data_IF_445336826471
#
_entry.id   IF_445336826471
#
_cell.length_a   1.000
_cell.length_b   1.000
_cell.length_c   1.000
_cell.angle_alpha   90.00
_cell.angle_beta   90.00
_cell.angle_gamma   90.00
#
_symmetry.space_group_name_H-M   'P 1'
#
loop_
_entity.id
_entity.type
_entity.pdbx_description
1 polymer ?
#
# COMPACT_ATOMS: atom_id res chain seq x y z
N UNK A 1 -5.29 -55.96 18.44
CA UNK A 1 -4.26 -54.78 18.18
C UNK A 1 -5.29 -53.71 18.32
N UNK A 2 -6.69 -53.82 17.72
CA UNK A 2 -7.18 -52.37 18.07
C UNK A 2 -8.21 -52.11 19.69
N UNK A 3 -8.10 -52.97 20.25
CA UNK A 3 -8.46 -52.27 21.28
C UNK A 3 -7.13 -51.35 22.22
N UNK A 4 -5.85 -52.15 22.04
CA UNK A 4 -4.81 -50.76 22.80
C UNK A 4 -4.64 -49.46 21.95
N UNK A 5 -5.08 -49.28 21.02
CA UNK A 5 -5.25 -47.43 20.27
C UNK A 5 -6.40 -46.75 21.41
N UNK A 6 -7.82 -47.60 21.71
CA UNK A 6 -9.07 -47.03 21.98
C UNK A 6 -8.69 -46.11 23.84
N UNK A 7 -7.57 -46.68 24.39
CA UNK A 7 -7.23 -46.63 25.89
C UNK A 7 -6.48 -45.14 26.11
N UNK A 8 -5.80 -44.55 24.90
CA UNK A 8 -4.88 -43.37 25.20
C UNK A 8 -5.77 -42.07 24.63
N UNK A 9 -6.95 -42.01 24.88
CA UNK A 9 -7.86 -40.50 24.01
C UNK A 9 -8.21 -39.95 25.64
N UNK A 10 -7.31 -39.56 25.76
CA UNK A 10 -7.48 -38.68 26.83
C UNK A 10 -8.58 -37.40 26.52
N UNK A 11 -9.68 -37.56 27.34
CA UNK A 11 -10.83 -36.66 26.95
C UNK A 11 -10.35 -34.89 27.69
N UNK A 12 -9.74 -34.60 26.32
CA UNK A 12 -9.52 -32.93 26.77
C UNK A 12 -10.76 -32.58 26.73
N UNK A 13 -11.23 -31.73 28.17
CA UNK A 13 -12.19 -30.66 28.49
C UNK A 13 -12.56 -29.63 26.97
N UNK A 14 -13.79 -29.42 27.09
CA UNK A 14 -13.91 -28.81 25.67
C UNK A 14 -13.87 -27.40 26.22
N UNK A 15 -13.41 -26.84 27.65
CA UNK A 15 -13.48 -25.59 27.88
C UNK A 15 -12.57 -25.15 27.54
N UNK A 16 -10.97 -26.50 27.78
CA UNK A 16 -9.86 -26.27 27.84
C UNK A 16 -9.40 -26.23 26.09
N UNK A 17 -9.82 -26.81 25.13
CA UNK A 17 -9.65 -26.74 23.64
C UNK A 17 -10.53 -25.02 23.42
N UNK A 18 -11.46 -24.51 23.38
CA UNK A 18 -11.79 -23.37 23.52
C UNK A 18 -11.31 -22.10 23.98
N UNK A 19 -10.52 -22.18 24.97
CA UNK A 19 -9.62 -21.66 25.91
C UNK A 19 -7.85 -21.76 25.45
N UNK A 20 -7.61 -22.59 25.33
CA UNK A 20 -6.46 -22.70 24.88
C UNK A 20 -5.90 -22.89 23.56
N UNK A 21 -6.56 -23.49 22.96
CA UNK A 21 -6.24 -23.83 21.19
C UNK A 21 -7.56 -23.05 20.11
N UNK A 22 -8.25 -23.00 20.21
CA UNK A 22 -8.84 -22.14 19.45
C UNK A 22 -8.89 -20.92 19.75
N UNK A 23 -8.36 -20.12 20.98
CA UNK A 23 -7.89 -18.77 20.89
C UNK A 23 -6.76 -18.61 20.27
N UNK A 24 -5.88 -19.46 20.58
CA UNK A 24 -4.53 -19.45 19.81
C UNK A 24 -5.07 -19.09 18.38
N UNK A 25 -5.83 -20.41 17.79
CA UNK A 25 -6.16 -20.27 16.30
C UNK A 25 -6.47 -18.59 15.59
N UNK A 26 -7.63 -18.29 16.87
CA UNK A 26 -7.95 -17.48 16.85
C UNK A 26 -7.50 -15.95 16.45
N UNK A 27 -6.61 -15.69 17.24
CA UNK A 27 -5.00 -14.77 18.02
C UNK A 27 -4.71 -14.79 16.35
N UNK A 28 -3.78 -15.86 16.12
CA UNK A 28 -3.44 -16.05 14.62
C UNK A 28 -4.03 -15.56 13.54
N UNK A 29 -5.33 -16.57 13.47
CA UNK A 29 -5.81 -15.54 12.09
C UNK A 29 -6.54 -13.79 12.23
N UNK A 30 -6.37 -13.00 13.30
CA UNK A 30 -6.83 -11.75 13.59
C UNK A 30 -5.43 -11.19 13.05
N UNK A 31 -4.40 -11.85 13.58
CA UNK A 31 -3.15 -10.74 13.04
C UNK A 31 -2.50 -11.32 12.06
N UNK A 32 -2.27 -12.60 11.16
CA UNK A 32 -1.62 -12.91 10.14
C UNK A 32 -2.85 -13.02 8.91
N UNK A 33 -3.87 -12.79 8.82
CA UNK A 33 -4.99 -12.66 7.70
C UNK A 33 -6.06 -11.41 8.00
N UNK A 34 -6.64 -11.01 9.04
CA UNK A 34 -8.06 -10.68 8.77
C UNK A 34 -7.62 -8.78 8.85
N UNK A 35 -7.43 -8.48 10.27
CA UNK A 35 -6.80 -7.18 10.34
C UNK A 35 -5.85 -6.68 10.27
N UNK A 36 -5.77 -5.50 9.46
CA UNK A 36 -4.52 -4.47 9.03
C UNK A 36 -3.78 -3.94 10.50
N UNK A 37 -2.40 -3.91 9.85
CA UNK A 37 -1.42 -3.20 10.86
C UNK A 37 -1.38 -1.93 11.64
N UNK A 38 -1.71 -1.23 12.34
CA UNK A 38 -1.75 -0.02 12.64
C UNK A 38 -0.50 0.71 12.32
N UNK A 39 0.83 -0.02 11.99
CA UNK A 39 1.92 0.66 11.44
C UNK A 39 2.04 1.14 10.24
N UNK A 40 1.95 -0.19 9.04
CA UNK A 40 1.95 0.44 7.95
C UNK A 40 0.73 0.32 7.20
N UNK A 41 -0.90 0.12 7.70
CA UNK A 41 -1.66 -0.18 7.42
C UNK A 41 -2.68 -1.35 6.54
N UNK A 42 -1.36 -2.42 6.54
CA UNK A 42 -1.10 -3.76 5.85
C UNK A 42 -1.69 -4.79 6.63
N UNK A 43 -2.44 -6.53 5.67
CA UNK A 43 -2.00 -7.00 6.12
C UNK A 43 -1.16 -7.86 5.84
N UNK A 44 -0.53 -9.10 6.63
CA UNK A 44 0.73 -9.56 6.29
C UNK A 44 1.31 -9.68 4.73
N UNK A 45 -0.04 -10.44 4.14
CA UNK A 45 -0.22 -11.15 2.77
C UNK A 45 -0.12 -10.04 1.51
N UNK A 46 -0.26 -8.79 1.85
CA UNK A 46 -0.23 -7.36 1.14
C UNK A 46 1.27 -6.66 1.36
N UNK A 47 1.67 -6.97 2.48
CA UNK A 47 3.05 -6.46 2.71
C UNK A 47 4.27 -7.70 1.87
N UNK A 48 4.31 -8.81 1.72
CA UNK A 48 4.84 -9.73 1.75
C UNK A 48 4.52 -9.47 -0.11
N UNK A 49 3.23 -9.34 -0.44
CA UNK A 49 3.30 -8.89 -1.87
C UNK A 49 4.29 -7.83 -2.19
N UNK A 50 3.94 -7.20 -2.02
CA UNK A 50 4.55 -5.11 -1.97
C UNK A 50 5.97 -5.85 -1.79
N UNK A 51 6.57 -6.32 -0.83
CA UNK A 51 8.09 -6.43 -0.58
C UNK A 51 8.60 -6.99 -1.90
N UNK A 52 8.10 -8.12 -2.65
CA UNK A 52 8.15 -9.17 -3.19
C UNK A 52 8.26 -8.36 -4.75
N UNK A 53 7.28 -7.43 -4.88
CA UNK A 53 7.44 -6.62 -5.97
C UNK A 53 8.77 -5.90 -6.06
N UNK A 54 8.42 -5.32 -4.75
CA UNK A 54 9.82 -3.88 -4.80
C UNK A 54 11.11 -4.96 -4.94
N UNK A 55 11.68 -5.94 -4.64
CA UNK A 55 12.57 -6.41 -4.77
C UNK A 55 12.79 -6.94 -6.32
N UNK A 56 11.96 -7.33 -7.12
CA UNK A 56 11.72 -7.22 -8.32
C UNK A 56 11.07 -6.32 -9.67
N UNK A 57 11.12 -5.00 -9.02
CA UNK A 57 11.05 -3.90 -9.68
C UNK A 57 11.65 -3.90 -11.11
N UNK A 58 13.03 -4.55 -11.07
CA UNK A 58 13.84 -4.11 -12.16
C UNK A 58 13.61 -5.33 -13.44
N UNK A 59 12.70 -6.27 -13.16
CA UNK A 59 11.77 -7.18 -14.37
C UNK A 59 10.62 -6.08 -15.08
N UNK A 60 10.05 -4.95 -14.08
CA UNK A 60 9.04 -4.43 -14.81
C UNK A 60 7.74 -5.22 -14.80
N UNK A 61 6.69 -5.11 -15.79
CA UNK A 61 5.20 -5.83 -15.89
C UNK A 61 5.77 -7.48 -15.92
N UNK A 62 4.94 -8.17 -14.95
CA UNK A 62 5.08 -9.67 -15.22
C UNK A 62 3.38 -10.08 -14.83
N UNK A 63 3.55 -11.30 -15.31
CA UNK A 63 2.23 -11.85 -15.35
C UNK A 63 1.44 -12.21 -14.22
N UNK A 64 0.57 -12.18 -13.38
CA UNK A 64 -0.24 -11.91 -11.91
C UNK A 64 0.35 -13.44 -11.19
N UNK A 65 -0.07 -14.51 -12.40
CA UNK A 65 0.48 -15.93 -12.21
C UNK A 65 2.03 -16.30 -11.45
N UNK A 66 3.06 -15.19 -12.59
CA UNK A 66 4.46 -15.08 -12.38
C UNK A 66 4.83 -14.41 -10.79
N UNK A 67 4.50 -13.52 -10.51
CA UNK A 67 3.83 -12.89 -9.66
C UNK A 67 3.59 -13.52 -8.54
N UNK A 68 2.60 -14.52 -8.01
CA UNK A 68 2.37 -15.46 -7.40
C UNK A 68 3.12 -16.41 -7.17
N UNK A 69 3.93 -16.68 -8.03
CA UNK A 69 4.77 -17.62 -7.65
C UNK A 69 6.02 -16.84 -6.90
N UNK A 70 6.30 -15.77 -7.27
CA UNK A 70 7.16 -15.51 -6.53
C UNK A 70 6.76 -15.42 -4.99
N UNK A 71 6.27 -14.48 -4.63
CA UNK A 71 5.42 -14.27 -3.39
C UNK A 71 4.97 -15.62 -2.61
N UNK A 72 4.89 -16.74 -2.86
CA UNK A 72 5.07 -17.96 -2.41
C UNK A 72 6.26 -18.06 -1.40
N UNK A 73 7.46 -17.81 -1.81
CA UNK A 73 8.40 -17.79 -1.15
C UNK A 73 8.64 -17.38 0.34
N UNK A 74 7.51 -16.35 0.27
CA UNK A 74 7.77 -15.58 1.48
C UNK A 74 6.13 -16.07 2.42
N UNK A 75 4.84 -16.38 1.88
CA UNK A 75 3.81 -17.15 2.27
C UNK A 75 3.09 -18.22 1.95
N UNK A 76 2.94 -18.79 3.21
CA UNK A 76 2.74 -20.09 3.54
C UNK A 76 1.35 -21.06 3.19
N UNK A 77 0.24 -19.90 2.49
CA UNK A 77 -0.62 -20.49 2.03
C UNK A 77 -1.44 -20.25 0.41
N UNK A 78 -2.02 -20.97 -0.33
CA UNK A 78 -2.50 -21.30 -1.55
C UNK A 78 -2.09 -19.60 -2.18
N UNK A 79 -1.77 -20.14 -3.90
CA UNK A 79 -2.02 -19.17 -4.77
C UNK A 79 -3.05 -18.04 -4.63
N UNK A 80 -4.27 -18.44 -5.03
CA UNK A 80 -5.78 -17.95 -4.59
C UNK A 80 -5.69 -16.84 -3.84
N UNK A 81 -5.10 -16.92 -2.42
CA UNK A 81 -5.30 -15.69 -1.69
C UNK A 81 -4.24 -14.42 -2.31
N UNK A 82 -3.28 -14.95 -2.64
CA UNK A 82 -2.33 -13.95 -3.29
C UNK A 82 -2.72 -13.44 -4.50
N UNK A 83 -3.59 -14.26 -5.68
CA UNK A 83 -3.85 -13.49 -6.73
C UNK A 83 -5.16 -12.30 -6.48
N UNK A 84 -5.62 -12.95 -5.45
CA UNK A 84 -6.52 -12.06 -5.07
C UNK A 84 -6.43 -10.53 -4.71
N UNK A 85 -5.14 -10.89 -3.86
CA UNK A 85 -4.68 -9.63 -2.93
C UNK A 85 -3.84 -8.98 -3.87
N UNK A 86 -3.32 -9.35 -4.81
CA UNK A 86 -2.54 -8.39 -6.02
C UNK A 86 -3.71 -7.73 -7.29
N UNK A 87 -4.91 -8.76 -7.11
CA UNK A 87 -5.73 -7.74 -7.97
C UNK A 87 -6.70 -6.92 -7.36
N UNK A 88 -7.11 -6.88 -6.09
CA UNK A 88 -7.59 -5.70 -5.23
C UNK A 88 -6.37 -4.83 -5.12
N UNK A 89 -5.45 -4.72 -4.45
CA UNK A 89 -4.31 -3.81 -4.71
C UNK A 89 -4.31 -3.05 -6.10
N UNK A 90 -4.37 -3.33 -7.11
CA UNK A 90 -4.41 -3.18 -8.43
C UNK A 90 -5.74 -2.22 -8.96
N UNK A 91 -7.22 -2.86 -8.37
CA UNK A 91 -7.90 -2.18 -8.55
C UNK A 91 -8.09 -0.72 -7.81
N UNK A 92 -8.73 0.33 -9.44
CA UNK A 92 -9.04 1.39 -9.21
C UNK A 92 -10.38 1.92 -9.28
N UNK A 93 -11.30 1.19 -9.36
CA UNK A 93 -12.62 1.41 -9.90
C UNK A 93 -13.50 1.94 -8.44
N UNK A 94 -14.08 2.83 -8.89
CA UNK A 94 -15.21 3.58 -7.62
C UNK A 94 -15.18 2.54 -6.64
N UNK A 95 -14.92 2.47 -5.37
CA UNK A 95 -15.21 1.93 -3.83
C UNK A 95 -13.98 0.65 -3.82
N UNK A 96 -13.64 0.97 -4.86
CA UNK A 96 -11.85 -0.57 -4.49
C UNK A 96 -10.92 1.03 -3.96
N UNK A 97 -9.62 1.12 -4.12
CA UNK A 97 -8.98 1.65 -4.00
C UNK A 97 -9.09 2.64 -4.41
N UNK A 98 -8.54 4.24 -3.23
CA UNK A 98 -8.40 5.51 -3.70
C UNK A 98 -7.16 5.72 -4.33
N UNK A 99 -6.01 4.95 -3.85
CA UNK A 99 -4.56 5.13 -4.52
C UNK A 99 -4.14 3.40 -4.72
N UNK A 100 -4.25 3.08 -5.97
CA UNK A 100 -3.36 1.65 -6.55
C UNK A 100 -2.02 1.72 -6.01
N UNK A 101 -1.76 0.74 -5.36
CA UNK A 101 -0.63 0.16 -4.66
C UNK A 101 0.32 -0.79 -5.89
N UNK A 102 -0.42 -1.42 -6.48
CA UNK A 102 0.39 -1.88 -8.07
C UNK A 102 -0.53 -1.40 -9.02
N UNK A 103 0.49 -1.09 -10.31
CA UNK A 103 -0.17 -1.01 -11.41
C UNK A 103 0.01 -2.42 -12.17
N UNK A 104 -1.52 -2.34 -13.04
CA UNK A 104 -1.78 -3.39 -14.01
C UNK A 104 -1.82 -2.89 -15.48
N UNK A 105 -1.92 -4.10 -15.87
CA UNK A 105 -1.92 -4.15 -17.81
C UNK A 105 -2.99 -5.38 -18.00
N UNK A 106 -4.39 -5.02 -18.80
CA UNK A 106 -5.60 -6.08 -18.61
C UNK A 106 -6.61 -5.64 -17.66
N UNK A 107 -7.36 -6.68 -17.90
CA UNK A 107 -8.81 -6.80 -17.20
C UNK A 107 -8.88 -7.13 -15.60
N UNK A 108 -8.59 -6.41 -14.87
CA UNK A 108 -8.44 -6.48 -13.20
C UNK A 108 -10.42 -6.06 -12.50
N UNK A 109 -11.01 -6.06 -13.66
CA UNK A 109 -12.44 -5.75 -12.88
C UNK A 109 -12.75 -4.34 -13.13
N UNK A 110 -13.74 -4.08 -13.47
CA UNK A 110 -14.60 -2.54 -13.19
C UNK A 110 -15.94 -1.92 -12.63
N UNK A 111 -16.49 -1.22 -12.27
CA UNK A 111 -17.51 -0.80 -11.36
C UNK A 111 -18.50 -1.89 -10.83
N UNK A 112 -18.86 -2.16 -12.44
CA UNK A 112 -20.29 -3.27 -12.57
C UNK A 112 -20.02 -5.03 -12.66
N UNK A 113 -18.56 -5.41 -13.27
CA UNK A 113 -18.25 -5.64 -13.31
C UNK A 113 -16.37 -6.64 -12.49
N UNK A 114 -16.72 -6.78 -11.22
CA UNK A 114 -15.53 -6.73 -10.61
C UNK A 114 -14.41 -8.08 -10.85
N UNK A 115 -15.21 -9.05 -11.60
CA UNK A 115 -13.92 -10.21 -11.34
C UNK A 115 -12.67 -9.82 -12.61
N UNK A 116 -12.22 -10.04 -12.33
CA UNK A 116 -10.51 -10.07 -13.09
C UNK A 116 -10.79 -10.96 -14.24
N UNK A 117 -10.13 -11.06 -15.29
CA UNK A 117 -9.31 -11.98 -16.36
C UNK A 117 -8.24 -13.04 -15.42
N UNK A 118 -8.60 -13.82 -15.78
CA UNK A 118 -7.39 -15.67 -15.36
C UNK A 118 -5.71 -14.40 -15.11
N UNK A 119 -5.18 -14.97 -13.76
CA UNK A 119 -3.89 -14.25 -13.73
C UNK A 119 -2.64 -14.42 -14.61
N UNK A 120 -2.82 -15.54 -15.61
CA UNK A 120 -1.94 -15.75 -16.65
C UNK A 120 -2.38 -14.91 -18.18
N UNK A 121 -2.81 -14.24 -17.74
CA UNK A 121 -3.24 -13.22 -19.24
C UNK A 121 -3.15 -11.62 -18.69
N UNK A 122 -3.18 -10.96 -17.08
CA UNK A 122 -3.05 -9.90 -16.70
C UNK A 122 -1.61 -9.86 -16.19
N UNK A 123 -1.37 -8.63 -16.11
CA UNK A 123 0.26 -8.15 -15.99
C UNK A 123 0.03 -7.12 -14.68
N UNK A 124 1.09 -7.43 -13.40
CA UNK A 124 1.03 -6.43 -12.11
C UNK A 124 2.66 -5.84 -12.37
N UNK A 125 2.84 -4.71 -11.72
CA UNK A 125 4.34 -4.25 -11.40
C UNK A 125 3.97 -3.33 -10.14
N UNK A 126 5.01 -3.22 -9.35
CA UNK A 126 4.94 -2.19 -8.43
C UNK A 126 4.24 -1.07 -8.94
N UNK A 127 3.42 -0.15 -7.96
CA UNK A 127 2.48 0.89 -8.62
C UNK A 127 3.41 1.85 -8.21
N UNK A 128 3.59 3.02 -8.44
CA UNK A 128 3.78 4.72 -8.16
C UNK A 128 3.73 5.12 -6.97
N UNK A 129 2.80 4.77 -6.56
CA UNK A 129 2.21 5.18 -4.92
C UNK A 129 2.87 4.56 -3.98
N UNK A 130 2.96 2.82 -4.35
CA UNK A 130 3.57 2.53 -3.11
C UNK A 130 5.67 2.69 -3.36
N UNK A 131 5.89 3.06 -4.99
CA UNK A 131 6.98 3.79 -4.55
C UNK A 131 7.17 5.15 -3.68
N UNK A 132 6.07 5.98 -3.84
CA UNK A 132 6.42 7.44 -3.25
C UNK A 132 6.07 6.69 -1.71
N UNK A 133 5.34 5.97 -1.04
CA UNK A 133 5.01 5.78 0.11
C UNK A 133 5.60 5.08 0.99
N UNK A 134 6.17 3.84 0.79
CA UNK A 134 6.72 3.02 1.60
C UNK A 134 8.01 2.34 1.84
N UNK A 135 8.89 2.80 0.49
CA UNK A 135 10.45 1.78 0.66
C UNK A 135 11.42 2.97 1.10
N UNK A 136 11.67 4.57 1.15
CA UNK A 136 12.14 5.22 1.70
C UNK A 136 13.18 4.56 2.77
N UNK A 137 12.31 4.28 3.74
CA UNK A 137 12.82 3.96 5.61
C UNK A 137 13.06 2.55 5.32
N UNK A 138 13.21 1.57 3.99
CA UNK A 138 13.72 0.20 4.68
C UNK A 138 14.66 -0.36 5.46
N UNK A 139 15.55 0.19 4.90
CA UNK A 139 16.57 0.37 5.97
C UNK A 139 16.27 -0.04 7.55
N UNK A 140 15.11 1.03 7.75
CA UNK A 140 15.02 0.92 9.33
C UNK A 140 14.18 -0.29 9.88
N UNK A 141 13.64 -0.76 8.94
CA UNK A 141 12.93 -2.23 9.30
C UNK A 141 13.13 -3.46 10.05
N UNK A 142 12.94 -4.04 11.03
CA UNK A 142 13.17 -5.20 11.46
C UNK A 142 12.73 -6.16 10.59
N UNK A 143 14.07 -6.97 9.98
CA UNK A 143 13.84 -8.49 9.33
C UNK A 143 13.42 -9.24 10.24
N UNK A 144 12.54 -10.20 10.19
CA UNK A 144 12.64 -11.82 10.59
C UNK A 144 12.62 -12.98 9.19
N UNK A 145 13.02 -14.11 9.96
CA UNK A 145 12.62 -15.21 8.98
C UNK A 145 11.35 -15.39 8.86
N UNK A 146 11.25 -15.95 7.12
CA UNK A 146 10.18 -16.15 7.24
C UNK A 146 9.55 -17.61 7.67
N UNK A 147 8.45 -18.18 7.25
CA UNK A 147 7.80 -19.18 7.73
C UNK A 147 8.43 -21.06 7.59
N UNK A 148 9.71 -20.53 6.61
CA UNK A 148 10.69 -21.82 6.26
C UNK A 148 11.83 -21.25 7.01
N UNK A 149 12.44 -20.32 6.80
CA UNK A 149 13.95 -19.53 8.06
C UNK A 149 14.97 -19.51 6.91
N UNK A 150 14.27 -19.49 5.26
CA UNK A 150 15.42 -19.20 4.21
C UNK A 150 15.63 -17.67 4.23
N UNK A 151 14.73 -17.15 4.04
CA UNK A 151 14.46 -15.52 3.60
C UNK A 151 13.91 -14.58 4.15
N UNK A 152 14.39 -13.42 4.27
CA UNK A 152 14.23 -12.40 5.69
C UNK A 152 12.86 -11.57 5.28
N UNK A 153 11.99 -11.48 5.81
CA UNK A 153 10.80 -10.47 5.32
C UNK A 153 10.58 -9.56 6.43
N UNK A 154 10.38 -8.21 6.10
CA UNK A 154 10.07 -6.77 6.60
C UNK A 154 8.79 -7.42 7.76
N UNK A 155 9.06 -6.77 8.93
CA UNK A 155 8.22 -6.88 10.20
C UNK A 155 6.93 -6.04 9.48
N UNK A 156 7.20 -4.59 9.29
CA UNK A 156 6.60 -3.71 9.01
C UNK A 156 7.04 -2.83 7.91
N UNK A 157 6.53 -1.50 7.40
CA UNK A 157 6.95 -0.71 6.88
C UNK A 157 6.46 0.98 7.67
N UNK A 158 7.51 1.43 7.15
CA UNK A 158 7.27 2.82 7.79
C UNK A 158 6.85 4.01 7.04
N UNK A 159 5.08 3.65 6.14
CA UNK A 159 4.87 4.84 5.11
C UNK A 159 5.22 5.97 5.22
N UNK A 160 5.08 6.85 4.51
CA UNK A 160 4.93 8.35 5.02
C UNK A 160 3.12 8.82 5.23
N UNK A 161 2.84 8.16 4.52
CA UNK A 161 1.23 8.25 5.22
C UNK A 161 0.27 7.46 5.21
N UNK A 162 -0.86 7.20 6.39
CA UNK A 162 -1.54 6.32 6.92
C UNK A 162 -2.35 5.48 5.92
N UNK A 163 -1.93 4.43 5.42
CA UNK A 163 -2.32 3.55 3.91
C UNK A 163 -3.03 2.92 4.58
N UNK A 164 -3.98 2.62 5.53
CA UNK A 164 -5.42 2.20 6.07
C UNK A 164 -6.62 3.66 5.92
N UNK A 165 -6.14 4.24 6.36
CA UNK A 165 -6.85 5.73 6.11
C UNK A 165 -6.98 5.91 4.61
N UNK A 166 -5.46 6.22 3.68
CA UNK A 166 -5.55 6.70 2.35
C UNK A 166 -6.79 5.73 1.48
N UNK A 167 -6.78 4.62 1.69
CA UNK A 167 -7.15 3.57 1.01
C UNK A 167 -8.44 3.18 1.82
N UNK A 168 -8.83 3.34 2.75
CA UNK A 168 -9.82 2.29 3.75
C UNK A 168 -9.21 1.11 3.93
N UNK A 169 -10.07 -0.21 4.95
CA UNK A 169 -9.28 -0.82 5.19
C UNK A 169 -10.60 -2.03 5.40
N UNK A 170 -10.34 -3.23 5.27
CA UNK A 170 -12.26 -4.24 5.23
C UNK A 170 -11.39 -5.37 5.89
N UNK A 171 -11.79 -5.94 7.05
CA UNK A 171 -10.96 -6.86 7.27
C UNK A 171 -12.42 -7.81 8.44
N UNK A 172 -12.70 -8.89 8.13
CA UNK A 172 -13.79 -9.85 9.07
C UNK A 172 -12.24 -11.07 9.33
N UNK A 173 -12.86 -10.74 11.20
CA UNK A 173 -12.15 -11.82 11.70
C UNK A 173 -12.76 -12.35 12.67
N UNK A 174 -12.47 -13.48 14.00
CA UNK A 174 -13.25 -13.86 14.86
C UNK A 174 -13.55 -13.14 16.28
N UNK A 175 -14.66 -12.41 16.38
CA UNK A 175 -14.94 -11.36 17.40
C UNK A 175 -14.60 -9.74 16.90
N UNK A 176 -13.92 -9.96 15.83
CA UNK A 176 -12.95 -8.72 15.67
C UNK A 176 -13.87 -8.24 14.13
N UNK A 177 -13.87 -6.70 13.51
CA UNK A 177 -14.09 -6.25 11.98
C UNK A 177 -13.23 -5.26 11.94
N UNK A 178 -12.71 -4.74 11.01
CA UNK A 178 -11.72 -4.04 10.88
C UNK A 178 -12.97 -3.24 9.13
N UNK A 179 -13.49 -1.91 9.40
CA UNK A 179 -13.87 -0.98 8.26
C UNK A 179 -14.13 0.12 8.27
N UNK A 180 -12.75 0.50 7.83
CA UNK A 180 -12.09 2.43 7.72
C UNK A 180 -12.39 2.27 6.20
N UNK A 181 -12.88 3.49 6.25
CA UNK A 181 -13.47 4.37 5.30
C UNK A 181 -12.06 5.07 4.80
N UNK A 182 -12.08 5.03 2.99
CA UNK A 182 -10.99 6.24 2.74
C UNK A 182 -10.66 7.63 2.88
N UNK A 183 -9.81 8.37 2.65
CA UNK A 183 -9.52 9.41 2.88
C UNK A 183 -8.79 10.37 1.70
N UNK A 184 -9.18 11.45 1.36
CA UNK A 184 -8.73 12.31 0.31
C UNK A 184 -6.86 12.36 0.95
N UNK A 185 -6.00 12.20 0.28
CA UNK A 185 -4.49 12.66 0.38
C UNK A 185 -3.91 13.80 0.89
N UNK A 186 -4.62 14.57 0.72
CA UNK A 186 -4.26 16.35 0.76
C UNK A 186 -5.22 16.36 2.44
N UNK A 187 -6.35 15.84 2.49
CA UNK A 187 -6.75 16.03 3.82
C UNK A 187 -6.03 15.27 4.90
N UNK A 188 -5.52 14.44 4.39
CA UNK A 188 -4.46 13.25 5.60
C UNK A 188 -3.07 14.21 5.84
N UNK A 189 -2.61 14.40 4.26
CA UNK A 189 -1.68 15.33 5.35
C UNK A 189 -1.52 16.85 5.95
N UNK A 190 -2.64 17.42 5.53
CA UNK A 190 -2.90 18.95 6.30
C UNK A 190 -3.25 18.49 7.76
N UNK A 191 -3.75 17.07 7.77
CA UNK A 191 -4.72 16.94 9.13
C UNK A 191 -2.89 16.68 9.96
N UNK A 192 -1.68 15.56 9.13
CA UNK A 192 -0.42 15.31 9.87
C UNK A 192 0.48 16.32 10.54
N UNK A 193 0.12 17.56 9.48
CA UNK A 193 1.08 18.84 9.46
C UNK A 193 0.33 19.46 10.61
N UNK A 194 -0.69 19.96 10.56
CA UNK A 194 -2.17 20.68 11.67
C UNK A 194 -1.23 20.04 12.64
N UNK A 195 -1.17 18.37 13.22
CA UNK A 195 -0.90 17.37 14.76
C UNK A 195 0.81 17.83 14.73
N UNK A 196 1.33 17.96 14.07
CA UNK A 196 2.63 18.15 14.02
C UNK A 196 2.94 19.64 14.68
N UNK A 197 2.23 20.54 14.73
CA UNK A 197 2.08 21.99 14.82
C UNK A 197 1.74 22.35 15.92
N UNK A 198 0.19 22.04 16.46
CA UNK A 198 -0.13 22.18 17.34
C UNK A 198 -0.33 21.01 18.50
N UNK A 199 -0.20 19.69 17.92
CA UNK A 199 -0.57 18.41 18.92
C UNK A 199 -1.56 17.46 18.45
N UNK A 200 -2.73 18.16 17.68
CA UNK A 200 -4.31 18.03 17.50
C UNK A 200 -4.47 17.51 16.34
N UNK A 201 -4.65 16.65 15.66
CA UNK A 201 -5.40 16.19 14.00
C UNK A 201 -6.62 17.06 13.72
N UNK A 202 -6.71 17.71 12.34
CA UNK A 202 -7.80 18.31 11.95
C UNK A 202 -9.19 17.13 11.54
N UNK A 203 -10.35 17.37 11.68
CA UNK A 203 -11.45 16.78 11.62
C UNK A 203 -11.07 15.70 9.90
N UNK A 204 -11.22 14.73 9.54
CA UNK A 204 -11.36 14.38 8.51
C UNK A 204 -12.66 13.79 8.00
N UNK A 205 -12.60 13.75 6.26
CA UNK A 205 -14.31 13.24 5.85
C UNK A 205 -13.69 12.00 5.16
N UNK A 206 -14.40 10.89 4.67
CA UNK A 206 -14.28 9.97 3.85
C UNK A 206 -14.34 10.58 2.52
N UNK A 207 -13.41 9.71 1.73
CA UNK A 207 -13.53 10.14 0.35
C UNK A 207 -13.18 8.50 -0.28
N UNK A 208 -13.88 8.69 -1.46
CA UNK A 208 -13.94 7.90 -2.95
C UNK A 208 -13.58 8.05 -3.88
N UNK A 209 -12.10 7.85 -4.91
CA UNK A 209 -12.19 8.13 -5.75
C UNK A 209 -13.16 7.75 -6.84
N UNK A 210 -13.41 8.55 -7.97
CA UNK A 210 -14.20 8.53 -9.19
C UNK A 210 -15.75 8.68 -8.10
N UNK A 211 -15.80 8.66 -6.93
CA UNK A 211 -17.52 9.07 -6.64
C UNK A 211 -17.81 10.42 -6.98
N UNK A 212 -18.52 10.88 -7.42
CA UNK A 212 -19.39 11.99 -8.28
C UNK A 212 -20.08 12.85 -7.27
N UNK A 213 -20.55 11.76 -6.48
CA UNK A 213 -21.78 12.24 -5.61
C UNK A 213 -21.41 13.17 -4.08
N UNK A 214 -21.70 13.68 -3.61
CA UNK A 214 -21.87 14.13 -2.01
C UNK A 214 -21.91 13.04 -1.09
N UNK A 215 -21.18 12.74 -0.54
CA UNK A 215 -21.40 11.94 0.73
C UNK A 215 -22.62 11.75 1.76
N UNK A 216 -23.15 11.35 2.07
CA UNK A 216 -24.60 10.96 2.78
C UNK A 216 -23.56 10.57 4.61
N UNK A 217 -23.30 11.42 5.29
CA UNK A 217 -22.89 11.05 6.75
C UNK A 217 -23.72 11.31 7.49
N UNK A 218 -24.85 10.30 8.64
CA UNK A 218 -25.48 10.70 9.31
C UNK A 218 -25.06 10.70 10.80
N UNK A 219 -25.94 11.77 12.10
CA UNK A 219 -25.25 11.81 12.83
C UNK A 219 -24.40 10.57 13.76
N UNK A 220 -24.86 9.34 13.61
CA UNK A 220 -23.90 7.99 14.39
C UNK A 220 -22.83 8.50 13.25
N UNK A 221 -21.99 8.69 12.48
CA UNK A 221 -21.32 8.40 11.64
C UNK A 221 -21.63 7.26 10.06
N UNK A 222 -22.49 6.62 10.34
CA UNK A 222 -23.04 5.60 9.37
C UNK A 222 -22.82 6.49 7.76
N UNK A 223 -22.29 6.03 7.05
CA UNK A 223 -22.16 6.70 5.31
C UNK A 223 -22.90 5.69 5.02
N UNK A 224 -23.45 6.82 4.13
CA UNK A 224 -24.89 5.81 3.19
C UNK A 224 -24.52 6.38 2.08
N UNK A 225 -24.58 5.23 0.81
CA UNK A 225 -24.39 5.32 -0.36
C UNK A 225 -25.40 4.88 -1.26
N UNK A 226 -26.49 6.39 -1.92
CA UNK A 226 -27.90 6.11 -2.53
C UNK A 226 -27.34 5.45 -3.96
N UNK A 227 -28.77 4.94 -3.96
CA UNK A 227 -28.26 4.65 -5.60
C UNK A 227 -29.02 6.25 -6.44
N UNK A 228 -28.44 6.81 -7.67
CA UNK A 228 -28.58 7.97 -8.08
C UNK A 228 -29.73 7.59 -9.52
N UNK A 229 -30.63 8.52 -9.45
CA UNK A 229 -31.52 8.44 -11.12
C UNK A 229 -31.33 9.83 -11.52
N UNK A 230 -31.29 9.64 -12.03
CA UNK A 230 -31.54 11.17 -13.22
C UNK A 230 -31.87 11.23 -14.59
N UNK A 231 -32.62 12.58 -14.77
CA UNK A 231 -33.86 12.24 -15.88
C UNK A 231 -32.57 12.79 -16.76
N UNK A 232 -32.71 12.60 -18.00
CA UNK A 232 -31.76 13.25 -19.23
C UNK A 232 -32.24 12.99 -20.75
N UNK A 233 -32.96 14.71 -20.52
CA UNK A 233 -34.51 14.79 -21.73
C UNK A 233 -35.32 14.31 -21.25
N UNK A 234 -36.26 13.20 -22.31
CA UNK A 234 -37.61 12.14 -22.02
C UNK A 234 -37.19 11.09 -21.24
N UNK A 235 -35.92 10.84 -21.00
CA UNK A 235 -35.11 9.27 -20.30
C UNK A 235 -34.77 9.38 -18.97
N UNK A 236 -34.92 8.54 -18.42
CA UNK A 236 -34.21 8.05 -17.04
C UNK A 236 -33.29 7.02 -16.97
N UNK A 237 -32.27 7.43 -16.22
CA UNK A 237 -31.16 6.80 -15.73
C UNK A 237 -30.69 6.67 -14.01
N UNK A 238 -30.57 5.67 -14.23
CA UNK A 238 -29.07 5.15 -12.98
C UNK A 238 -28.19 5.88 -13.23
N UNK A 239 -27.54 6.61 -12.61
CA UNK A 239 -26.03 7.08 -13.27
C UNK A 239 -24.87 7.01 -11.74
N UNK A 240 -25.69 6.08 -10.27
CA UNK A 240 -25.16 5.73 -9.65
C UNK A 240 -25.63 4.65 -8.97
N UNK A 241 -24.57 3.22 -8.47
CA UNK A 241 -25.32 2.56 -7.49
C UNK A 241 -24.76 2.02 -6.41
N UNK A 242 -25.40 1.99 -5.29
CA UNK A 242 -25.00 1.41 -4.12
C UNK A 242 -23.15 1.14 -3.64
N UNK A 243 -22.67 1.26 -2.95
CA UNK A 243 -21.39 0.30 -2.70
C UNK A 243 -22.09 -0.81 -2.38
N UNK A 244 -21.06 -2.17 -3.23
CA UNK A 244 -21.03 -3.33 -3.10
C UNK A 244 -22.41 -3.99 -3.92
N UNK A 245 -22.92 -3.06 -4.95
CA UNK A 245 -23.45 -3.33 -5.96
C UNK A 245 -22.66 -3.61 -7.00
N UNK A 246 -22.63 -4.33 -7.81
CA UNK A 246 -22.63 -4.96 -9.30
C UNK A 246 -23.94 -5.13 -10.30
N UNK A 247 -23.26 -5.23 -11.30
CA UNK A 247 -24.24 -5.75 -12.54
C UNK A 247 -25.39 -6.44 -11.81
N UNK A 248 -24.77 -7.94 -11.64
CA UNK A 248 -25.99 -9.04 -11.46
C UNK A 248 -26.68 -8.46 -10.10
N UNK A 249 -26.27 -7.76 -8.79
CA UNK A 249 -27.09 -7.33 -7.64
C UNK A 249 -27.87 -6.33 -7.87
N UNK A 250 -27.81 -5.29 -9.49
CA UNK A 250 -29.11 -4.12 -9.85
C UNK A 250 -29.75 -5.01 -10.75
N UNK A 251 -29.39 -5.84 -11.89
CA UNK A 251 -30.14 -6.61 -12.44
C UNK A 251 -31.28 -7.19 -11.66
N UNK A 252 -30.87 -7.89 -10.70
CA UNK A 252 -32.15 -8.99 -9.54
C UNK A 252 -32.92 -7.80 -9.42
N UNK A 253 -32.00 -6.13 -8.78
CA UNK A 253 -33.52 -5.65 -8.22
C UNK A 253 -34.33 -4.99 -9.78
N UNK A 254 -33.72 -4.76 -10.88
CA UNK A 254 -34.66 -3.74 -11.67
C UNK A 254 -35.42 -5.23 -11.92
N UNK A 255 -35.07 -6.35 -12.71
CA UNK A 255 -36.27 -7.27 -12.66
C UNK A 255 -37.69 -7.60 -12.02
N UNK A 256 -37.23 -7.29 -10.49
CA UNK A 256 -38.79 -7.38 -9.52
C UNK A 256 -39.83 -6.64 -9.80
N UNK A 257 -39.19 -4.87 -10.76
CA UNK A 257 -39.73 -3.98 -11.03
C UNK A 257 -40.79 -4.48 -12.86
N UNK A 258 -39.91 -5.11 -13.25
CA UNK A 258 -40.26 -5.68 -14.96
C UNK A 258 -41.33 -6.79 -14.63
N UNK A 259 -40.80 -7.74 -13.58
CA UNK A 259 -42.05 -8.93 -13.07
C UNK A 259 -43.56 -8.28 -12.30
N UNK A 260 -43.12 -6.97 -11.92
CA UNK A 260 -44.57 -6.53 -10.86
C UNK A 260 -45.27 -5.59 -12.60
N UNK A 261 -44.35 -5.53 -13.50
CA UNK A 261 -45.37 -4.45 -14.41
C UNK A 261 -44.74 -3.14 -14.58
N UNK A 262 -43.86 -2.55 -13.45
CA UNK A 262 -43.47 -0.74 -13.04
C UNK A 262 -42.75 -0.76 -14.53
N UNK A 263 -41.68 -1.65 -14.63
CA UNK A 263 -40.81 -1.11 -15.92
C UNK A 263 -40.76 -2.24 -16.38
N UNK A 264 -40.54 -1.49 -17.89
CA UNK A 264 -40.83 -2.33 -19.31
C UNK A 264 -39.60 -2.89 -19.21
N UNK A 265 -38.39 -2.43 -19.53
CA UNK A 265 -36.91 -2.82 -19.53
C UNK A 265 -35.96 -2.09 -19.54
N UNK A 266 -34.69 -2.24 -19.33
CA UNK A 266 -33.59 -1.60 -18.65
C UNK A 266 -32.43 -1.74 -20.20
N UNK A 267 -31.42 -0.88 -20.42
CA UNK A 267 -30.24 -0.49 -21.35
C UNK A 267 -29.11 -0.57 -20.38
N UNK A 268 -27.87 -1.17 -20.02
CA UNK A 268 -27.12 -1.08 -19.46
C UNK A 268 -26.19 -0.41 -20.75
N UNK A 269 -25.32 0.74 -20.39
CA UNK A 269 -24.46 1.20 -21.13
C UNK A 269 -23.26 1.72 -20.57
N UNK A 270 -23.08 1.28 -19.42
CA UNK A 270 -21.82 1.05 -18.23
C UNK A 270 -20.45 0.77 -19.13
N UNK A 271 -19.65 1.70 -18.64
CA UNK A 271 -18.37 1.69 -19.16
C UNK A 271 -17.24 2.01 -18.14
N UNK A 272 -16.60 1.28 -17.76
CA UNK A 272 -15.51 1.40 -16.67
C UNK A 272 -16.36 2.06 -15.47
N UNK A 273 -15.85 3.12 -14.56
CA UNK A 273 -16.49 3.75 -13.93
C UNK A 273 -17.62 4.72 -14.09
N UNK A 274 -18.35 4.88 -15.09
CA UNK A 274 -19.17 5.43 -15.25
C UNK A 274 -20.38 4.53 -15.80
N UNK A 275 -21.03 4.68 -14.64
CA UNK A 275 -22.83 4.17 -14.66
C UNK A 275 -23.97 5.17 -15.12
N UNK A 276 -24.23 4.17 -16.11
CA UNK A 276 -25.37 4.71 -17.15
C UNK A 276 -26.24 3.65 -17.65
N UNK A 277 -27.35 3.28 -16.40
CA UNK A 277 -28.81 2.25 -17.09
C UNK A 277 -29.92 2.94 -17.44
N UNK A 278 -30.31 2.88 -18.89
CA UNK A 278 -31.63 3.38 -19.29
C UNK A 278 -33.04 2.64 -18.64
N UNK A 279 -33.63 3.31 -17.77
CA UNK A 279 -34.76 2.79 -17.45
C UNK A 279 -36.16 3.16 -18.68
N UNK A 280 -36.79 1.89 -19.07
CA UNK A 280 -37.57 2.28 -20.24
C UNK A 280 -38.80 1.67 -19.56
N UNK A 281 -40.30 2.85 -19.77
CA UNK A 281 -41.35 2.26 -19.07
C UNK A 281 -42.24 2.19 -20.17
N UNK A 282 -43.45 1.67 -19.72
CA UNK A 282 -44.55 1.73 -20.87
C UNK A 282 -44.67 2.88 -21.60
N UNK A 283 -45.14 3.27 -22.71
CA UNK A 283 -45.82 4.05 -23.62
C UNK A 283 -46.91 4.79 -23.16
N UNK A 284 -46.87 5.76 -22.58
CA UNK A 284 -48.29 6.62 -22.00
C UNK A 284 -48.40 6.86 -20.53
N UNK A 285 -47.23 6.19 -19.80
CA UNK A 285 -47.10 6.07 -18.57
C UNK A 285 -46.45 7.47 -17.81
N UNK A 286 -46.67 8.60 -17.96
CA UNK A 286 -46.38 9.89 -17.04
C UNK A 286 -45.82 9.80 -16.00
N UNK A 287 -44.74 9.27 -15.54
CA UNK A 287 -43.79 9.18 -14.36
C UNK A 287 -43.11 9.66 -13.95
N UNK A 288 -42.95 10.66 -12.86
CA UNK A 288 -42.10 11.89 -12.03
C UNK A 288 -41.09 10.80 -11.49
N UNK A 289 -39.61 11.46 -11.70
CA UNK A 289 -38.66 11.45 -11.00
C UNK A 289 -39.02 11.13 -9.63
N UNK A 290 -39.45 11.77 -8.89
CA UNK A 290 -39.82 11.45 -7.60
C UNK A 290 -40.79 10.50 -6.88
N UNK A 291 -41.72 9.34 -8.03
CA UNK A 291 -41.88 8.72 -7.90
C UNK A 291 -41.40 7.20 -8.16
N UNK A 292 -40.48 7.27 -9.14
CA UNK A 292 -39.66 6.31 -9.67
C UNK A 292 -38.49 6.37 -8.80
N UNK A 293 -37.90 7.49 -7.59
CA UNK A 293 -37.07 7.61 -7.18
C UNK A 293 -37.45 6.85 -5.36
N UNK A 294 -38.91 7.07 -5.17
CA UNK A 294 -39.31 6.45 -4.02
C UNK A 294 -39.71 5.12 -4.49
N UNK A 295 -40.28 4.33 -4.93
CA UNK A 295 -40.33 3.10 -5.48
C UNK A 295 -39.07 2.33 -5.89
N UNK A 296 -38.11 2.64 -6.31
CA UNK A 296 -36.60 2.07 -7.02
C UNK A 296 -36.03 2.00 -6.68
N UNK A 297 -35.33 3.39 -5.73
CA UNK A 297 -34.14 3.62 -5.14
C UNK A 297 -33.52 2.57 -3.91
N UNK A 298 -32.87 2.24 -3.79
CA UNK A 298 -32.04 1.26 -2.98
C UNK A 298 -30.51 2.20 -2.12
N UNK A 299 -30.51 1.79 -1.23
CA UNK A 299 -29.13 2.53 -0.44
C UNK A 299 -28.21 1.36 -0.01
N UNK A 300 -26.99 1.25 0.24
CA UNK A 300 -26.58 0.42 0.99
C UNK A 300 -25.90 1.87 2.05
N UNK A 301 -24.92 0.88 3.00
CA UNK A 301 -24.38 2.31 4.00
C UNK A 301 -23.50 1.34 5.07
N UNK A 302 -22.03 2.22 5.38
CA UNK A 302 -20.94 1.68 6.02
C UNK A 302 -20.65 2.34 7.26
N UNK A 303 -20.69 1.41 8.57
CA UNK A 303 -20.57 1.99 10.01
C UNK A 303 -19.02 1.89 10.12
N UNK A 304 -18.42 3.02 10.02
CA UNK A 304 -16.85 2.63 10.39
C UNK A 304 -16.65 2.02 11.68
N UNK A 305 -15.89 1.23 11.84
CA UNK A 305 -15.01 0.43 12.83
C UNK A 305 -13.59 0.27 12.54
N UNK A 306 -12.66 1.23 13.47
CA UNK A 306 -11.30 1.50 13.47
C UNK A 306 -10.92 0.64 14.45
N UNK A 307 -10.58 -0.76 13.65
CA UNK A 307 -10.22 -1.81 14.70
C UNK A 307 -8.67 -2.34 13.53
N UNK A 308 -7.55 -2.01 14.48
CA UNK A 308 -5.93 -2.20 14.20
C UNK A 308 -5.47 -3.13 14.42
N UNK A 309 -4.34 -4.07 14.21
CA UNK A 309 -3.27 -4.66 15.04
C UNK A 309 -2.12 -3.63 15.61
N UNK A 310 -2.68 -3.36 16.97
CA UNK A 310 -1.05 -2.78 17.44
C UNK A 310 0.33 -3.44 17.65
N UNK A 311 0.95 -3.04 18.51
CA UNK A 311 2.67 -3.86 18.92
C UNK A 311 1.92 -4.24 20.29
N UNK A 312 0.66 -4.13 21.20
CA UNK A 312 -0.12 -4.38 21.53
C UNK A 312 -0.96 -5.77 22.05
N UNK A 313 -1.41 -5.83 20.50
CA UNK A 313 -2.38 -6.77 20.12
C UNK A 313 -3.38 -5.93 19.18
N UNK A 314 -4.92 -6.51 19.58
CA UNK A 314 -6.03 -5.76 18.76
C UNK A 314 -6.46 -4.48 19.64
N UNK A 315 -6.51 -3.41 19.15
CA UNK A 315 -6.90 -1.61 19.49
C UNK A 315 -7.76 -1.27 18.98
N UNK A 316 -8.68 -1.24 18.89
CA UNK A 316 -10.21 -0.10 18.55
C UNK A 316 -9.55 1.54 19.01
N UNK A 317 -10.49 2.17 18.22
CA UNK A 317 -10.48 3.86 18.24
C UNK A 317 -11.99 4.06 17.76
N UNK A 318 -12.31 5.21 18.42
CA UNK A 318 -13.33 5.87 18.34
C UNK A 318 -13.40 6.67 16.69
N UNK A 319 -12.35 7.16 16.31
CA UNK A 319 -12.14 8.00 15.35
C UNK A 319 -10.63 7.74 14.70
N UNK A 320 -10.81 8.28 13.15
CA UNK A 320 -9.69 8.29 12.24
C UNK A 320 -8.32 9.36 12.92
N UNK A 321 -8.82 10.32 13.60
CA UNK A 321 -7.97 11.81 14.31
C UNK A 321 -6.78 10.65 15.59
N UNK A 322 -7.51 9.76 16.00
CA UNK A 322 -6.93 9.03 16.94
C UNK A 322 -5.72 8.72 16.72
N UNK A 323 -5.61 7.87 15.00
CA UNK A 323 -5.20 6.77 14.50
C UNK A 323 -3.85 8.08 13.96
N UNK A 324 -4.41 8.90 13.24
CA UNK A 324 -3.19 10.63 12.53
C UNK A 324 -2.48 10.76 13.69
N UNK A 325 -2.86 10.68 15.56
CA UNK A 325 -2.33 11.51 16.15
C UNK A 325 -0.91 10.37 16.55
N UNK A 326 -1.32 9.15 16.50
CA UNK A 326 -0.31 7.93 16.75
C UNK A 326 0.68 7.73 15.54
N UNK A 327 -0.06 8.20 14.45
CA UNK A 327 0.96 7.68 13.25
C UNK A 327 1.91 9.11 12.78
N UNK A 328 1.70 10.24 13.65
CA UNK A 328 2.48 11.38 13.71
C UNK A 328 3.45 11.27 14.53
N UNK A 329 3.24 10.64 15.43
CA UNK A 329 4.17 10.40 16.68
C UNK A 329 5.26 9.62 15.95
N UNK A 330 4.60 8.49 15.45
CA UNK A 330 5.51 7.20 14.79
C UNK A 330 6.63 7.53 14.15
N UNK A 331 5.78 8.82 13.01
CA UNK A 331 6.60 9.43 11.84
C UNK A 331 7.04 10.09 12.42
N UNK A 332 7.58 11.31 13.70
CA UNK A 332 8.93 11.77 13.90
C UNK A 332 9.41 11.02 14.33
N UNK A 333 9.76 9.83 14.90
CA UNK A 333 10.23 8.73 15.57
C UNK A 333 11.18 8.06 14.31
N UNK A 334 10.50 7.69 13.43
CA UNK A 334 11.29 6.99 12.03
C UNK A 334 11.99 8.08 11.21
N UNK A 335 11.66 9.15 11.11
CA UNK A 335 12.42 10.51 10.68
C UNK A 335 13.52 11.26 11.46
N UNK A 336 13.53 11.03 12.84
CA UNK A 336 14.63 11.35 13.74
C UNK A 336 15.60 10.34 13.21
N UNK A 337 15.56 8.75 13.44
CA UNK A 337 15.53 7.50 13.55
C UNK A 337 16.57 7.87 12.10
N UNK A 338 15.98 8.04 10.99
CA UNK A 338 16.53 8.03 9.42
C UNK A 338 17.84 8.96 9.59
N UNK A 339 18.21 10.56 10.23
CA UNK A 339 19.39 10.97 10.04
C UNK A 339 20.10 10.38 11.21
N UNK A 340 19.89 9.94 12.14
CA UNK A 340 20.57 9.24 12.91
C UNK A 340 21.07 8.08 12.22
N UNK A 341 20.86 7.06 11.51
CA UNK A 341 21.10 6.23 11.02
C UNK A 341 22.16 7.07 9.42
N UNK A 342 21.67 8.00 8.80
CA UNK A 342 22.68 8.94 7.64
C UNK A 342 23.77 9.10 8.41
N UNK A 343 23.59 9.75 9.68
CA UNK A 343 24.60 10.23 10.26
C UNK A 343 25.95 9.29 11.12
N UNK A 344 25.62 8.07 11.45
CA UNK A 344 26.35 6.87 11.35
C UNK A 344 27.31 6.30 10.19
N UNK A 345 26.25 6.41 9.05
CA UNK A 345 26.61 5.68 8.00
C UNK A 345 27.76 7.07 7.01
N UNK A 346 27.45 8.39 7.68
CA UNK A 346 28.75 9.38 6.99
C UNK A 346 29.87 9.08 7.83
N UNK A 347 29.77 9.11 9.37
CA UNK A 347 31.28 8.66 9.87
C UNK A 347 31.77 6.99 9.57
N UNK A 348 31.26 6.32 9.36
CA UNK A 348 31.93 4.89 8.64
C UNK A 348 32.43 5.25 8.16
N UNK A 349 32.11 6.02 6.24
CA UNK A 349 32.49 6.67 4.97
C UNK A 349 33.51 6.91 5.41
N UNK A 350 33.79 8.24 6.16
CA UNK A 350 34.69 8.90 6.62
C UNK A 350 35.60 8.52 6.83
N UNK A 351 35.16 7.41 8.05
CA UNK A 351 36.66 6.91 8.64
C UNK A 351 37.29 6.24 7.66
N UNK A 352 36.46 5.13 7.14
CA UNK A 352 37.14 4.12 5.68
C UNK A 352 37.47 5.08 4.61
N UNK A 353 37.16 6.27 4.19
CA UNK A 353 37.92 6.49 3.35
C UNK A 353 39.51 7.53 3.67
N UNK A 354 39.57 8.03 5.12
CA UNK A 354 40.53 8.22 5.44
C UNK A 354 41.55 7.65 5.93
N UNK A 355 41.03 6.44 6.32
CA UNK A 355 42.52 4.59 5.76
C UNK A 355 42.40 5.08 5.20
N UNK A 356 41.71 4.94 4.12
CA UNK A 356 41.99 4.69 2.47
C UNK A 356 43.28 5.97 1.99
N UNK A 357 42.77 6.90 2.65
CA UNK A 357 43.87 8.00 2.30
C UNK A 357 45.40 8.16 3.01
N UNK A 358 45.34 7.53 4.08
CA UNK A 358 46.15 7.05 4.56
C UNK A 358 47.29 5.82 4.38
N UNK A 359 46.32 4.78 4.09
CA UNK A 359 47.35 3.75 3.71
C UNK A 359 48.21 3.77 2.00
N UNK A 360 47.75 4.71 1.35
CA UNK A 360 47.80 5.25 -0.10
C UNK A 360 49.21 6.43 -0.03
N UNK A 361 48.88 7.12 0.92
CA UNK A 361 49.86 8.02 1.35
C UNK A 361 51.21 7.53 1.82
N UNK A 362 50.71 6.61 2.95
CA UNK A 362 52.24 6.04 3.91
C UNK A 362 52.98 4.75 2.81
N UNK A 363 51.93 4.52 1.65
CA UNK A 363 52.34 4.05 0.82
C UNK A 363 52.60 2.21 1.67
N UNK A 364 51.69 1.76 2.40
CA UNK A 364 51.45 0.80 2.97
C UNK A 364 51.23 -0.90 2.05
N UNK A 365 50.33 -0.26 0.44
CA UNK A 365 50.67 -1.14 -0.03
C UNK A 365 51.77 -2.21 -0.67
N UNK A 366 53.32 -1.55 -0.56
CA UNK A 366 54.20 -2.10 -1.10
C UNK A 366 54.55 -2.90 -0.07
N UNK A 367 54.31 -2.77 1.28
CA UNK A 367 54.27 -4.07 2.21
C UNK A 367 53.41 -5.30 1.40
N UNK A 368 52.98 -5.49 0.73
CA UNK A 368 51.80 -6.54 0.49
C UNK A 368 52.73 -7.41 -0.54
N UNK A 369 53.65 -6.68 -1.23
CA UNK A 369 54.91 -7.47 -1.88
C UNK A 369 55.76 -8.45 -1.03
N UNK A 370 55.95 -7.56 -0.07
CA UNK A 370 57.13 -8.51 1.13
C UNK A 370 56.69 -9.62 1.92
N UNK A 371 55.12 -9.08 1.91
CA UNK A 371 54.36 -10.35 3.20
C UNK A 371 54.17 -11.62 2.51
N UNK A 372 54.28 -12.71 3.49
CA UNK A 372 54.59 -14.22 3.00
C UNK A 372 53.01 -14.27 2.07
N UNK A 373 51.95 -13.88 2.62
CA UNK A 373 50.50 -14.47 2.09
C UNK A 373 49.46 -12.87 2.94
N UNK A 374 48.36 -13.25 1.95
CA UNK A 374 47.23 -12.16 2.53
C UNK A 374 47.16 -12.31 4.06
N UNK A 375 47.16 -12.67 4.73
CA UNK A 375 47.05 -13.22 6.36
C UNK A 375 47.81 -12.49 7.30
N UNK A 376 49.23 -12.66 6.45
CA UNK A 376 50.16 -11.78 7.77
C UNK A 376 50.20 -10.38 7.02
N UNK A 377 49.69 -10.10 5.80
CA UNK A 377 49.82 -8.36 5.42
C UNK A 377 48.42 -7.84 6.07
N UNK A 378 46.84 -8.58 6.41
CA UNK A 378 45.85 -8.52 7.31
C UNK A 378 46.44 -8.02 8.65
N UNK A 379 47.38 -8.79 9.03
CA UNK A 379 48.04 -8.57 10.76
C UNK A 379 48.83 -7.58 10.80
N UNK A 380 49.79 -7.26 10.07
CA UNK A 380 50.54 -5.67 9.56
C UNK A 380 49.47 -4.79 9.52
N UNK A 381 48.88 -4.40 8.68
CA UNK A 381 47.84 -3.81 9.21
C UNK A 381 46.90 -3.13 10.02
N UNK A 382 46.59 -4.19 10.56
CA UNK A 382 46.13 -4.19 12.46
C UNK A 382 46.70 -3.93 13.22
N UNK A 383 48.21 -4.60 12.97
CA UNK A 383 49.04 -3.85 13.99
C UNK A 383 49.62 -1.69 13.43
N UNK A 384 49.26 -1.58 12.15
CA UNK A 384 49.16 0.14 12.26
C UNK A 384 47.99 1.06 12.15
N UNK A 385 46.77 -0.28 12.93
CA UNK A 385 46.14 0.67 13.58
C UNK A 385 44.80 0.72 12.61
N UNK A 386 44.71 0.28 11.35
CA UNK A 386 43.72 0.33 10.25
C UNK A 386 42.52 -0.98 10.76
N UNK A 387 41.62 -0.07 10.98
CA UNK A 387 40.02 -0.96 11.00
C UNK A 387 39.64 -1.67 9.41
N UNK A 388 39.67 -1.45 8.70
CA UNK A 388 38.89 -1.94 7.35
C UNK A 388 40.38 -2.89 6.12
N UNK A 389 40.95 -3.36 7.27
CA UNK A 389 42.12 -4.30 6.90
C UNK A 389 41.71 -5.25 6.10
N UNK A 390 40.67 -6.03 5.45
CA UNK A 390 39.99 -6.55 4.44
C UNK A 390 40.27 -6.49 3.32
N UNK A 391 39.06 -4.94 3.56
CA UNK A 391 39.34 -3.64 2.49
C UNK A 391 40.01 -3.51 1.36
N UNK A 392 41.23 -3.41 2.15
CA UNK A 392 42.60 -2.60 2.21
C UNK A 392 43.28 -3.51 1.33
N UNK A 393 43.13 -5.06 1.98
CA UNK A 393 44.11 -6.17 1.35
C UNK A 393 43.51 -5.82 -0.22
N UNK A 394 42.18 -6.38 -0.58
CA UNK A 394 41.73 -6.63 -1.70
C UNK A 394 41.58 -5.50 -2.74
N UNK A 395 42.21 -4.24 -1.96
CA UNK A 395 41.98 -2.96 -3.20
C UNK A 395 43.07 -3.10 -3.86
N UNK A 396 42.36 -2.98 -5.74
CA UNK A 396 43.33 -2.83 -7.06
C UNK A 396 44.04 -1.77 -6.47
N UNK A 397 45.53 -2.15 -7.12
CA UNK A 397 46.78 -1.09 -7.59
C UNK A 397 45.94 -0.02 -8.59
N UNK A 398 45.74 0.05 -9.27
CA UNK A 398 45.06 0.82 -10.02
C UNK A 398 44.37 1.97 -9.27
N UNK A 399 44.07 2.04 -8.31
CA UNK A 399 43.13 2.67 -7.07
C UNK A 399 44.30 3.26 -6.50
N UNK A 400 45.26 3.49 -6.03
CA UNK A 400 46.24 3.57 -5.42
C UNK A 400 47.35 4.60 -6.31
N UNK A 401 46.51 5.24 -6.78
CA UNK A 401 47.01 6.85 -7.43
C UNK A 401 46.38 8.22 -6.66
N UNK A 402 47.62 9.03 -6.72
CA UNK A 402 47.29 10.39 -6.73
C UNK A 402 45.84 11.10 -7.21
N UNK A 403 45.53 10.57 -8.25
CA UNK A 403 44.35 10.72 -8.25
C UNK A 403 43.28 10.26 -7.42
N UNK A 404 43.34 9.25 -7.23
CA UNK A 404 42.31 8.64 -6.32
C UNK A 404 42.05 9.30 -4.95
N UNK A 405 43.62 9.71 -4.89
CA UNK A 405 43.39 10.68 -3.29
C UNK A 405 42.42 11.62 -3.15
N UNK A 406 42.94 12.71 -3.96
CA UNK A 406 42.25 13.78 -4.71
C UNK A 406 41.02 13.66 -4.66
N UNK A 407 40.20 12.64 -4.88
CA UNK A 407 38.90 12.36 -5.14
C UNK A 407 38.40 11.66 -3.66
N UNK A 408 38.83 10.68 -2.84
CA UNK A 408 38.60 10.73 -2.15
C UNK A 408 38.45 11.77 -0.47
N UNK A 409 39.42 12.44 -0.69
CA UNK A 409 39.88 13.62 0.09
C UNK A 409 38.68 14.72 -0.34
N UNK A 410 38.39 14.97 -1.66
CA UNK A 410 36.86 15.82 -1.72
C UNK A 410 35.63 14.84 -1.35
N UNK A 411 35.40 13.54 -0.92
CA UNK A 411 34.48 12.96 -0.67
C UNK A 411 34.12 12.90 0.63
N UNK A 412 35.50 12.90 1.73
CA UNK A 412 35.63 13.14 3.18
C UNK A 412 35.14 14.58 3.51
N UNK A 413 35.63 15.67 1.94
CA UNK A 413 34.83 16.97 2.92
C UNK A 413 33.16 17.15 2.69
N UNK A 414 32.42 16.07 1.46
CA UNK A 414 31.27 16.35 1.70
C UNK A 414 30.75 15.95 2.05
N UNK A 415 31.06 14.44 2.66
CA UNK A 415 30.35 13.41 3.88
C UNK A 415 30.78 14.39 4.88
N UNK A 416 31.74 15.01 5.17
CA UNK A 416 31.74 15.88 6.70
C UNK A 416 30.71 16.70 6.80
N UNK A 417 30.04 17.42 5.83
CA UNK A 417 29.48 18.57 5.85
C UNK A 417 28.03 18.04 5.94
N UNK A 418 27.93 16.83 4.68
CA UNK A 418 27.26 16.00 5.04
C UNK A 418 26.16 15.39 6.41
N UNK A 419 27.46 14.98 7.74
CA UNK A 419 27.55 14.75 8.84
C UNK A 419 27.13 15.32 9.82
N UNK A 420 27.77 17.01 9.25
CA UNK A 420 27.43 17.96 10.14
C UNK A 420 25.60 18.60 10.07
N UNK A 421 25.31 18.35 8.93
CA UNK A 421 23.43 18.95 8.57
C UNK A 421 22.75 17.82 9.40
N UNK A 422 23.12 16.21 9.34
CA UNK A 422 22.45 15.47 9.98
C UNK A 422 22.18 15.45 11.65
N UNK A 423 23.46 15.69 11.71
CA UNK A 423 24.13 15.74 13.25
C UNK A 423 23.03 16.89 13.89
N UNK A 424 23.00 18.18 13.36
CA UNK A 424 22.40 19.61 13.53
C UNK A 424 20.63 18.99 13.83
N UNK A 425 20.46 18.42 12.46
CA UNK A 425 18.37 18.13 12.08
C UNK A 425 18.47 17.08 13.49
N UNK A 426 19.16 15.87 13.77
CA UNK A 426 18.37 14.95 14.56
C UNK A 426 18.82 15.07 16.04
N UNK A 427 19.48 16.28 16.53
CA UNK A 427 19.58 17.09 17.84
C UNK A 427 18.87 18.30 17.65
N UNK A 428 17.82 18.10 17.07
CA UNK A 428 16.75 19.13 17.38
C UNK A 428 15.49 19.02 16.69
N UNK A 429 14.32 18.86 17.76
CA UNK A 429 12.86 18.34 17.75
C UNK A 429 12.33 19.07 16.64
N UNK A 430 12.73 20.48 16.59
CA UNK A 430 12.21 21.44 15.67
C UNK A 430 12.73 21.13 13.70
N UNK A 431 14.00 20.58 14.20
CA UNK A 431 14.40 20.46 12.60
C UNK A 431 13.89 18.93 11.89
N UNK A 432 13.72 17.97 13.28
CA UNK A 432 12.73 16.97 12.24
C UNK A 432 10.93 17.09 11.95
N UNK A 433 10.96 17.73 12.75
CA UNK A 433 9.58 18.60 12.64
C UNK A 433 9.55 18.89 11.29
N UNK A 434 10.62 20.45 10.96
CA UNK A 434 10.62 20.68 9.96
C UNK A 434 10.88 20.06 8.56
N UNK A 435 11.57 18.88 9.06
CA UNK A 435 11.59 17.66 7.63
C UNK A 435 10.57 16.46 7.30
N UNK A 436 9.98 16.36 8.74
CA UNK A 436 8.50 15.55 8.25
C UNK A 436 7.57 16.56 7.29
N UNK A 437 7.93 17.98 7.82
CA UNK A 437 6.50 18.65 7.15
C UNK A 437 6.96 18.79 5.42
N UNK A 438 8.34 19.27 5.21
CA UNK A 438 8.63 19.38 4.01
C UNK A 438 8.54 17.69 3.11
N UNK A 439 8.86 16.38 3.25
CA UNK A 439 8.51 15.38 3.43
C UNK A 439 7.34 15.22 2.83
N UNK A 440 6.02 15.69 3.92
CA UNK A 440 4.84 15.34 3.69
C UNK A 440 4.30 16.17 2.34
N UNK A 441 4.76 17.30 2.04
CA UNK A 441 4.75 18.57 1.08
C UNK A 441 4.50 17.65 -0.29
N UNK A 442 5.93 16.94 -0.06
CA UNK A 442 6.42 16.66 -1.75
C UNK A 442 5.39 15.86 -1.77
N UNK A 443 5.22 14.94 -1.19
CA UNK A 443 3.64 13.45 -0.93
C UNK A 443 3.06 14.34 -1.28
N UNK A 444 2.49 15.19 -0.82
CA UNK A 444 0.86 15.50 -1.54
C UNK A 444 1.36 16.23 -3.10
N UNK A 445 2.34 16.76 -3.55
CA UNK A 445 2.66 17.06 -4.54
C UNK A 445 3.01 16.14 -5.35
N UNK A 446 3.41 15.45 -5.30
CA UNK A 446 3.93 13.58 -6.06
C UNK A 446 2.10 13.12 -6.37
N UNK A 447 1.50 12.99 -5.33
CA UNK A 447 0.10 12.31 -5.64
C UNK A 447 -0.65 13.19 -6.26
N UNK A 448 -0.47 14.68 -5.91
CA UNK A 448 -1.44 14.59 -6.95
C UNK A 448 -1.13 14.98 -8.39
N UNK A 449 -0.15 15.12 -8.83
CA UNK A 449 0.67 15.32 -9.69
C UNK A 449 0.20 13.54 -10.56
N UNK A 450 0.31 12.61 -9.46
CA UNK A 450 -0.06 11.10 -10.31
C UNK A 450 -1.90 11.18 -10.55
N UNK A 451 -2.58 11.60 -9.86
CA UNK A 451 -4.02 11.60 -9.97
C UNK A 451 -4.34 12.36 -11.21
N UNK A 452 -3.49 13.36 -11.84
CA UNK A 452 -3.52 14.26 -12.78
C UNK A 452 -3.06 13.46 -13.92
N UNK A 453 -2.07 12.45 -13.82
CA UNK A 453 -1.48 11.58 -14.73
C UNK A 453 -2.55 10.73 -15.06
N UNK A 454 -2.87 10.35 -13.85
CA UNK A 454 -3.91 8.62 -14.18
C UNK A 454 -5.41 8.98 -15.60
N UNK A 455 -5.74 10.33 -14.51
CA UNK A 455 -6.90 11.40 -15.33
C UNK A 455 -6.91 11.37 -16.43
N UNK A 456 -5.38 11.87 -17.05
CA UNK A 456 -4.81 11.97 -18.86
C UNK A 456 -5.18 10.75 -19.00
N UNK A 457 -4.07 9.34 -18.43
CA UNK A 457 -4.74 8.04 -19.13
C UNK A 457 -6.21 7.70 -19.68
N UNK A 458 -6.91 7.42 -18.44
CA UNK A 458 -8.15 7.73 -18.79
C UNK A 458 -8.48 8.52 -20.01
N UNK A 459 -8.81 9.51 -19.82
CA UNK A 459 -9.34 10.37 -21.14
C UNK A 459 -8.53 10.24 -22.30
N UNK A 460 -6.83 9.61 -22.71
CA UNK A 460 -6.63 9.42 -23.69
C UNK A 460 -6.85 7.40 -24.27
N UNK A 461 -7.52 6.82 -22.83
CA UNK A 461 -7.92 5.47 -23.41
C UNK A 461 -9.95 5.82 -23.71
N UNK A 462 -10.91 6.48 -23.49
CA UNK A 462 -11.82 6.68 -24.20
C UNK A 462 -11.58 7.19 -25.32
N UNK A 463 -11.29 8.37 -25.57
CA UNK A 463 -10.53 8.98 -26.84
C UNK A 463 -10.26 7.71 -28.27
N UNK A 464 -9.59 6.87 -27.63
CA UNK A 464 -9.20 5.92 -28.58
C UNK A 464 -10.38 4.80 -29.00
N UNK A 465 -11.78 4.23 -27.25
CA UNK A 465 -12.33 3.77 -28.01
C UNK A 465 -13.52 3.96 -28.95
N UNK A 466 -13.53 5.62 -28.32
CA UNK A 466 -14.57 5.99 -29.62
C UNK A 466 -14.02 6.44 -30.70
N UNK A 467 -12.61 6.04 -31.32
CA UNK A 467 -12.47 6.41 -32.65
C UNK A 467 -12.32 4.86 -32.94
N UNK A 468 -11.84 3.97 -32.09
CA UNK A 468 -12.05 2.64 -32.75
C UNK A 468 -13.58 1.95 -32.78
N UNK A 469 -14.72 2.72 -31.85
CA UNK A 469 -16.01 2.38 -32.55
C UNK A 469 -16.40 2.88 -33.64
N UNK A 470 -16.15 4.12 -33.66
CA UNK A 470 -16.20 4.94 -35.03
C UNK A 470 -15.72 4.19 -36.36
N UNK A 471 -14.81 3.99 -36.43
CA UNK A 471 -13.94 2.94 -37.35
C UNK A 471 -14.62 1.79 -37.68
N UNK A 472 -14.99 0.94 -36.69
CA UNK A 472 -15.82 0.10 -36.61
C UNK A 472 -17.39 0.16 -37.72
N UNK A 473 -18.00 1.47 -37.27
CA UNK A 473 -19.34 1.76 -37.61
C UNK A 473 -18.74 2.19 -39.21
N UNK A 474 -18.10 2.68 -39.78
CA UNK A 474 -17.76 3.23 -40.94
C UNK A 474 -17.39 1.80 -41.90
N UNK A 475 -16.93 0.67 -41.05
CA UNK A 475 -16.48 -0.33 -41.88
C UNK A 475 -17.42 -1.24 -42.30
N UNK A 476 -18.72 -0.92 -42.22
CA UNK A 476 -20.25 -1.98 -41.30
C UNK A 476 -21.00 -1.26 -42.71
N UNK A 477 -20.52 0.27 -43.53
CA UNK A 477 -21.17 0.75 -43.97
C UNK A 477 -20.22 0.68 -45.70
#
# INVERSE_FOLDING_TARGET
MEEKYLHSMESIPLDKIVRDEYRAYQIYTLMDRAIPYLQDGLKPGQRRILYTLYKNQSKGLMKVSSATGLVLTLHPHGPASIESAIVNMAQDYTFSNNYNLIDKKGYFGERMETQPAASRYIECKLGKVAQILLFDDLEQVDMVPNYDEKVMEPVSFYPKLPLMLLNGAEGIGTGFSSVIPGFHHKDLVDSIIHCVETGTPKKLRPFYHNYQHKLEIEKSGRIVFPMKIEKIGDKFFITEVPKGYDAAKIYRHLNKFIDKGDLKDYIDSSVNNEIKIELIFKRGQEISLEEIEKSMLVSSSLVPNYTLISERGVKIFDNPEEIIKIFTQKRLEVVHRRYVLRAQNYEEKIKQNNEIIRFIKEKHYHKATVSANRKSFVEYLTSKKFTFCDYLSDMPIYRMTKEEVAKRVQMVKEDSKALIDCTKIFKSSKLVEKKLIEELIDVKEQLSQWLVEKEKEKIKLMKNLEKGINKKKKGLQ
#
